data_IF_133176089783
#
_entry.id   IF_133176089783
#
_cell.length_a   1.000
_cell.length_b   1.000
_cell.length_c   1.000
_cell.angle_alpha   90.00
_cell.angle_beta   90.00
_cell.angle_gamma   90.00
#
_symmetry.space_group_name_H-M   'P 1'
#
loop_
_entity.id
_entity.type
_entity.pdbx_description
1 polymer ?
#
# COMPACT_ATOMS: atom_id res chain seq x y z
N UNK A 1 1.75 13.80 32.92
CA UNK A 1 3.21 13.86 31.89
C UNK A 1 3.05 13.90 30.67
N UNK A 2 2.88 14.78 29.96
CA UNK A 2 2.85 14.75 28.53
C UNK A 2 4.41 13.41 27.93
N UNK A 3 3.90 12.18 27.04
CA UNK A 3 4.79 11.81 26.62
C UNK A 3 5.92 12.37 25.91
N UNK A 4 6.99 12.46 25.38
CA UNK A 4 8.11 12.74 24.76
C UNK A 4 8.11 12.68 23.32
N UNK A 5 7.06 12.70 22.20
CA UNK A 5 7.86 11.75 20.90
C UNK A 5 9.35 12.05 21.11
N UNK A 6 9.90 10.72 20.86
CA UNK A 6 11.40 10.67 20.38
C UNK A 6 11.68 11.43 19.14
N UNK A 7 12.91 12.25 18.99
CA UNK A 7 12.95 13.24 17.64
C UNK A 7 13.39 12.31 16.78
N UNK A 8 12.72 12.64 15.86
CA UNK A 8 13.11 12.10 14.38
C UNK A 8 12.79 13.28 13.62
N UNK A 9 13.67 14.11 13.47
CA UNK A 9 14.71 14.74 11.95
C UNK A 9 15.95 14.81 11.76
N UNK A 10 16.31 13.74 10.85
CA UNK A 10 17.18 14.52 10.10
C UNK A 10 16.83 15.29 9.08
N UNK A 11 17.57 16.37 9.54
CA UNK A 11 17.02 17.51 8.25
C UNK A 11 17.91 16.96 7.06
N UNK A 12 17.15 15.88 6.51
CA UNK A 12 18.03 15.82 4.91
C UNK A 12 17.27 16.98 3.92
N UNK A 13 18.26 17.80 3.61
CA UNK A 13 18.33 19.69 2.77
C UNK A 13 18.61 19.38 1.77
N UNK A 14 19.18 18.40 1.28
CA UNK A 14 19.07 18.07 -0.34
C UNK A 14 18.16 17.79 -1.08
N UNK A 15 18.31 18.39 -1.78
CA UNK A 15 17.22 17.73 -3.18
C UNK A 15 17.01 16.79 -3.64
N UNK A 16 16.31 15.48 -3.41
CA UNK A 16 16.14 14.42 -4.14
C UNK A 16 16.22 14.29 -5.30
N UNK A 17 16.63 14.04 -6.15
CA UNK A 17 16.81 13.53 -7.49
C UNK A 17 15.43 12.53 -7.91
N UNK A 18 14.59 13.28 -8.47
CA UNK A 18 13.72 11.88 -8.87
C UNK A 18 13.87 10.96 -9.50
N UNK A 19 15.13 11.23 -10.06
CA UNK A 19 15.89 10.23 -11.08
C UNK A 19 16.54 9.17 -10.43
N UNK A 20 16.71 9.43 -8.85
CA UNK A 20 17.74 8.45 -7.81
C UNK A 20 17.33 7.47 -8.26
N UNK A 21 17.41 5.95 -8.28
CA UNK A 21 17.28 4.77 -7.93
C UNK A 21 17.14 4.36 -6.44
N UNK A 22 16.24 3.74 -6.38
CA UNK A 22 15.99 3.17 -4.58
C UNK A 22 16.01 1.67 -4.15
N UNK A 23 17.30 1.13 -3.61
CA UNK A 23 17.19 -0.20 -3.27
C UNK A 23 16.12 -0.32 -2.22
N UNK A 24 15.24 -1.50 -2.45
CA UNK A 24 14.41 -1.66 -1.19
C UNK A 24 14.76 -3.58 -0.57
N UNK A 25 14.93 -3.68 0.32
CA UNK A 25 14.74 -4.72 1.45
C UNK A 25 16.22 -5.44 1.19
N UNK A 26 17.14 -4.90 0.70
CA UNK A 26 18.65 -4.86 0.73
C UNK A 26 18.79 -5.91 -0.55
N UNK A 27 17.99 -5.17 -2.18
CA UNK A 27 17.97 -6.11 -3.25
C UNK A 27 16.96 -6.73 -3.44
N UNK A 28 15.85 -6.67 -2.74
CA UNK A 28 14.84 -7.60 -2.96
C UNK A 28 14.10 -6.83 -4.38
N UNK A 29 14.44 -5.30 -4.71
CA UNK A 29 13.91 -4.68 -5.69
C UNK A 29 14.75 -3.40 -5.89
N UNK A 30 14.79 -3.05 -7.04
CA UNK A 30 15.64 -1.95 -7.31
C UNK A 30 15.14 -1.06 -8.11
N UNK A 31 14.51 -0.22 -7.78
CA UNK A 31 13.41 1.07 -8.60
C UNK A 31 14.54 2.08 -9.37
N UNK A 32 13.80 2.67 -10.10
CA UNK A 32 14.37 2.65 -11.35
C UNK A 32 14.50 5.09 -11.26
N UNK A 33 13.20 5.14 -10.04
CA UNK A 33 12.93 6.95 -9.06
C UNK A 33 12.87 6.99 -7.95
N UNK A 34 13.38 7.93 -6.78
CA UNK A 34 13.30 8.01 -5.63
C UNK A 34 12.14 7.63 -5.35
N UNK A 35 11.77 6.89 -4.27
CA UNK A 35 11.02 6.29 -3.64
C UNK A 35 11.09 6.20 -2.05
N UNK A 36 12.52 6.33 -1.70
CA UNK A 36 12.58 6.41 -0.11
C UNK A 36 11.70 6.70 0.80
N UNK A 37 11.21 7.58 0.68
CA UNK A 37 9.75 8.94 1.58
C UNK A 37 8.46 8.10 1.30
N UNK A 38 8.32 7.28 0.03
CA UNK A 38 7.26 6.11 0.47
C UNK A 38 7.49 5.20 1.03
N UNK A 39 8.28 4.48 1.03
CA UNK A 39 8.22 3.53 1.88
C UNK A 39 8.41 3.60 3.23
N UNK A 40 8.60 4.78 4.01
CA UNK A 40 8.05 5.17 5.28
C UNK A 40 6.87 5.30 5.60
N UNK A 41 5.94 5.01 4.88
CA UNK A 41 4.71 4.95 5.07
C UNK A 41 4.26 3.69 6.60
N UNK A 42 5.45 2.66 5.82
CA UNK A 42 5.29 1.16 6.28
C UNK A 42 6.04 1.59 8.09
N UNK A 43 6.30 2.49 8.22
CA UNK A 43 6.94 3.47 9.71
C UNK A 43 6.02 3.86 10.50
N UNK A 44 4.82 4.08 9.46
CA UNK A 44 3.38 4.49 10.20
C UNK A 44 2.36 3.48 10.91
N UNK A 45 2.56 2.72 9.89
CA UNK A 45 1.75 1.46 10.18
C UNK A 45 2.61 0.70 11.33
N UNK A 46 3.96 0.49 11.33
CA UNK A 46 4.42 -0.05 12.39
C UNK A 46 4.66 0.78 13.72
N UNK A 47 4.06 2.07 14.05
CA UNK A 47 4.34 3.33 15.36
C UNK A 47 2.66 3.06 15.40
N UNK A 48 1.82 3.01 14.19
CA UNK A 48 0.47 2.27 14.88
C UNK A 48 0.15 1.53 15.60
N UNK A 49 0.76 0.34 14.76
CA UNK A 49 0.94 -1.02 16.35
C UNK A 49 1.14 -1.10 17.28
N UNK A 50 2.68 -0.56 17.37
CA UNK A 50 2.59 -0.13 18.71
C UNK A 50 2.11 0.66 19.68
N UNK A 51 1.59 1.55 19.20
CA UNK A 51 0.62 2.07 20.12
C UNK A 51 -0.27 1.96 20.30
N UNK A 52 -1.35 1.13 19.28
CA UNK A 52 -2.30 0.26 19.67
C UNK A 52 -2.35 -1.07 21.04
N UNK A 53 -1.03 -1.56 20.39
CA UNK A 53 -0.28 -2.58 21.92
C UNK A 53 -0.51 -1.50 23.03
N UNK A 54 0.42 -0.60 23.13
CA UNK A 54 0.87 0.12 24.23
C UNK A 54 -0.81 0.75 24.65
N UNK A 55 -1.93 0.45 24.01
CA UNK A 55 -3.71 1.03 24.58
C UNK A 55 -3.12 2.42 24.46
N UNK A 56 -2.39 3.28 23.67
CA UNK A 56 -2.63 4.96 23.14
C UNK A 56 -3.30 4.65 22.19
N UNK A 57 -4.75 4.69 21.86
CA UNK A 57 -5.24 5.04 20.48
C UNK A 57 -5.12 6.44 20.12
N UNK A 58 -5.12 7.50 20.80
CA UNK A 58 -5.13 8.43 20.80
C UNK A 58 -3.82 8.95 19.64
N UNK A 59 -2.87 8.23 19.99
CA UNK A 59 -1.21 8.43 19.02
C UNK A 59 -1.59 7.44 17.86
N UNK A 60 -2.35 6.48 18.03
CA UNK A 60 -2.26 5.50 16.58
C UNK A 60 -3.15 6.49 15.41
N UNK A 61 -4.28 6.72 16.39
CA UNK A 61 -5.10 7.76 15.01
C UNK A 61 -4.96 8.79 15.25
N UNK A 62 -3.87 9.53 15.53
CA UNK A 62 -3.00 10.58 14.70
C UNK A 62 -1.70 10.44 13.95
N UNK A 63 -1.22 9.21 14.08
CA UNK A 63 -0.83 8.53 13.23
C UNK A 63 -1.16 8.47 11.87
N UNK A 64 -2.49 7.84 12.01
CA UNK A 64 -3.25 7.49 10.90
C UNK A 64 -3.82 8.90 10.24
N UNK A 65 -4.03 9.67 10.64
CA UNK A 65 -4.76 10.86 10.45
C UNK A 65 -3.51 12.32 9.86
N UNK A 66 -2.78 11.95 10.34
CA UNK A 66 -1.89 13.20 10.10
C UNK A 66 -0.20 12.70 9.73
N UNK A 67 0.01 11.39 9.69
CA UNK A 67 0.94 10.76 9.60
C UNK A 67 2.65 11.26 10.43
N UNK A 68 3.50 10.12 10.26
CA UNK A 68 4.10 10.78 10.80
C UNK A 68 6.15 10.45 10.21
N UNK A 69 5.89 9.87 9.39
CA UNK A 69 7.26 9.04 8.61
C UNK A 69 7.35 9.02 7.11
N UNK A 70 6.48 9.39 6.28
CA UNK A 70 6.04 9.70 5.27
C UNK A 70 6.40 11.02 4.67
N UNK A 71 7.51 11.82 4.23
CA UNK A 71 7.51 13.17 3.86
C UNK A 71 7.42 13.37 2.55
N UNK A 72 6.27 14.16 2.46
CA UNK A 72 6.18 15.14 1.15
C UNK A 72 7.10 15.83 0.70
N UNK A 73 7.62 15.79 -0.36
CA UNK A 73 8.35 17.20 -0.80
C UNK A 73 8.61 17.62 -2.13
N UNK A 74 8.24 18.78 -2.31
CA UNK A 74 8.52 19.83 -3.30
C UNK A 74 9.66 19.24 -4.30
N UNK A 75 9.16 20.47 -5.56
CA UNK A 75 10.51 20.04 -6.62
C UNK A 75 11.66 20.32 -6.31
N UNK A 76 11.50 21.58 -5.37
CA UNK A 76 12.83 22.20 -4.61
C UNK A 76 13.17 21.05 -3.35
N UNK A 77 13.12 19.87 -3.37
CA UNK A 77 13.43 19.21 -2.15
C UNK A 77 12.85 19.99 -0.83
N UNK A 78 11.83 20.60 -0.69
CA UNK A 78 11.14 21.51 0.08
C UNK A 78 10.26 20.60 1.00
N UNK A 79 10.14 19.97 2.46
CA UNK A 79 9.49 19.40 2.83
C UNK A 79 8.12 20.49 3.07
N UNK A 80 7.00 19.99 2.46
CA UNK A 80 5.95 20.13 1.88
C UNK A 80 4.94 19.60 2.87
N UNK A 81 4.83 18.43 3.33
CA UNK A 81 3.61 18.10 4.04
C UNK A 81 4.00 16.37 4.75
N UNK A 82 3.43 16.03 5.35
CA UNK A 82 3.38 14.58 5.36
C UNK A 82 2.30 13.28 4.38
N UNK A 83 2.64 12.40 3.95
CA UNK A 83 1.21 11.71 3.88
C UNK A 83 0.86 10.81 4.98
N UNK A 84 -0.22 10.08 4.65
CA UNK A 84 -1.23 9.78 5.58
C UNK A 84 -1.91 8.95 4.92
N UNK A 85 -2.12 7.74 5.42
CA UNK A 85 -3.01 6.33 5.64
C UNK A 85 -4.19 6.67 5.22
N UNK A 86 -4.81 7.63 5.95
CA UNK A 86 -6.16 8.54 5.89
C UNK A 86 -6.27 8.99 4.50
N UNK A 87 -5.58 9.31 4.00
CA UNK A 87 -5.75 9.99 2.71
C UNK A 87 -5.85 9.03 1.14
N UNK A 88 -5.06 8.07 1.41
CA UNK A 88 -5.52 7.01 0.63
C UNK A 88 -6.82 6.65 -0.29
N UNK A 89 -7.34 6.38 1.48
CA UNK A 89 -9.30 6.37 1.17
C UNK A 89 -10.28 7.79 1.31
N UNK A 90 -9.78 8.83 2.18
CA UNK A 90 -10.48 10.26 2.17
C UNK A 90 -10.40 11.16 0.80
N UNK A 91 -9.60 10.64 0.45
CA UNK A 91 -9.10 11.31 -1.69
C UNK A 91 -9.73 10.51 -3.00
N UNK A 92 -9.98 9.29 -2.32
CA UNK A 92 -10.03 8.42 -3.47
C UNK A 92 -11.53 8.91 -4.38
N UNK A 93 -12.26 9.08 -3.87
CA UNK A 93 -13.37 9.77 -4.68
C UNK A 93 -12.55 10.64 -6.01
N UNK A 94 -11.75 11.35 -5.33
CA UNK A 94 -11.13 12.32 -6.21
C UNK A 94 -10.10 11.22 -7.42
N UNK A 95 -9.27 10.74 -6.62
CA UNK A 95 -8.17 10.12 -7.50
C UNK A 95 -8.23 9.12 -8.08
N UNK A 96 -9.58 7.93 -7.48
CA UNK A 96 -9.66 6.79 -8.31
C UNK A 96 -11.24 6.61 -8.71
N UNK A 97 -11.64 7.73 -9.37
CA UNK A 97 -13.51 8.14 -9.92
C UNK A 97 -13.20 6.85 -10.99
N UNK A 98 -12.30 6.63 -11.56
CA UNK A 98 -12.35 5.88 -13.02
C UNK A 98 -11.68 4.83 -13.11
N UNK A 99 -11.09 3.93 -11.66
CA UNK A 99 -10.83 2.72 -11.51
C UNK A 99 -11.69 1.49 -11.25
N UNK A 100 -11.43 0.49 -12.17
CA UNK A 100 -12.54 -0.67 -12.20
C UNK A 100 -12.58 -1.18 -10.61
N UNK A 101 -11.58 -1.47 -9.96
CA UNK A 101 -11.14 -2.08 -8.24
C UNK A 101 -12.24 -1.32 -7.28
N UNK A 102 -11.78 0.13 -7.63
CA UNK A 102 -12.28 1.30 -6.06
C UNK A 102 -13.84 1.42 -7.16
N UNK A 103 -14.28 1.32 -7.76
CA UNK A 103 -15.97 1.33 -8.54
C UNK A 103 -16.44 -0.08 -8.18
N UNK A 104 -15.69 -1.20 -8.13
CA UNK A 104 -16.66 -2.62 -7.68
C UNK A 104 -16.17 -2.21 -5.94
N UNK A 105 -15.44 -1.91 -5.54
CA UNK A 105 -15.68 -1.75 -4.17
C UNK A 105 -16.80 -0.72 -3.41
N UNK A 106 -16.51 0.57 -3.69
CA UNK A 106 -17.28 1.34 -3.28
C UNK A 106 -18.66 1.03 -3.85
N UNK A 107 -19.23 0.54 -4.80
CA UNK A 107 -20.87 0.53 -4.94
C UNK A 107 -21.19 -0.96 -4.48
N UNK A 108 -20.25 -1.98 -3.88
CA UNK A 108 -20.93 -3.26 -3.30
C UNK A 108 -21.04 -2.75 -1.80
N UNK A 109 -20.28 -2.03 -1.35
CA UNK A 109 -20.95 -1.47 -0.27
C UNK A 109 -21.90 -0.79 0.23
N UNK A 110 -21.94 0.86 -1.12
CA UNK A 110 -23.10 2.07 -0.87
C UNK A 110 -24.34 1.56 -0.56
N UNK A 111 -25.12 2.36 0.27
CA UNK A 111 -26.37 2.27 0.80
C UNK A 111 -27.19 3.30 -0.78
N UNK A 112 -28.56 3.25 -0.34
CA UNK A 112 -29.51 4.08 -1.30
C UNK A 112 -29.07 5.27 -1.58
N UNK A 113 -28.51 5.96 -0.47
CA UNK A 113 -27.73 7.05 -0.20
C UNK A 113 -26.27 7.86 -0.87
N UNK A 114 -25.37 6.58 -1.12
CA UNK A 114 -23.88 6.77 -1.50
C UNK A 114 -23.29 6.71 -0.47
N UNK A 115 -23.78 5.98 0.73
CA UNK A 115 -22.95 6.42 2.10
C UNK A 115 -22.53 4.41 2.62
N UNK A 116 -22.13 4.85 2.78
CA UNK A 116 -21.16 3.83 4.05
C UNK A 116 -21.06 3.66 5.57
N UNK A 117 -21.50 3.06 6.44
CA UNK A 117 -21.33 3.35 7.96
C UNK A 117 -21.60 4.92 8.38
N UNK A 118 -22.65 5.05 7.13
CA UNK A 118 -23.28 6.93 7.59
C UNK A 118 -21.54 8.00 6.78
N UNK A 119 -20.56 7.59 6.63
CA UNK A 119 -20.00 8.47 5.62
C UNK A 119 -20.25 8.18 4.09
N UNK A 120 -19.28 9.01 2.64
CA UNK A 120 -19.35 8.85 1.62
C UNK A 120 -18.71 7.36 1.13
N UNK A 121 -19.12 6.25 0.91
CA UNK A 121 -18.99 5.52 0.41
C UNK A 121 -17.47 5.42 -0.35
N UNK A 122 -17.47 6.49 -1.27
CA UNK A 122 -16.04 6.82 -1.88
C UNK A 122 -14.59 6.59 -0.79
N UNK A 123 -15.10 6.55 0.61
CA UNK A 123 -14.50 6.27 2.01
C UNK A 123 -14.08 5.38 2.25
N UNK A 124 -14.60 3.91 2.36
CA UNK A 124 -15.52 2.98 2.88
C UNK A 124 -14.06 2.67 3.65
N UNK A 125 -12.94 2.70 3.41
CA UNK A 125 -12.01 1.92 3.93
C UNK A 125 -11.49 3.20 5.06
N UNK A 126 -11.57 4.18 4.91
CA UNK A 126 -11.34 5.37 6.05
C UNK A 126 -12.57 5.11 7.42
N UNK A 127 -13.91 4.55 6.65
CA UNK A 127 -15.06 4.55 7.86
C UNK A 127 -14.62 3.30 8.95
N UNK A 128 -14.11 1.94 8.05
CA UNK A 128 -13.43 1.06 8.42
C UNK A 128 -12.68 0.97 9.57
N UNK A 129 -11.45 1.69 9.17
CA UNK A 129 -10.10 1.80 9.82
C UNK A 129 -10.94 2.83 11.26
N UNK A 130 -11.53 3.63 11.14
CA UNK A 130 -12.28 5.08 12.25
C UNK A 130 -12.72 4.19 12.95
N UNK A 131 -13.83 2.95 12.65
CA UNK A 131 -14.86 1.86 13.29
C UNK A 131 -13.92 1.33 14.08
N UNK A 132 -13.11 0.82 13.61
CA UNK A 132 -11.30 -0.24 14.13
C UNK A 132 -10.92 0.47 15.56
N UNK A 133 -10.88 1.63 15.19
CA UNK A 133 -10.42 2.66 16.82
C UNK A 133 -11.08 2.53 17.77
N UNK A 134 -12.28 2.19 17.81
CA UNK A 134 -13.53 2.01 18.59
C UNK A 134 -13.49 0.62 19.57
N UNK A 135 -12.95 -0.51 18.96
CA UNK A 135 -12.50 -1.63 19.12
C UNK A 135 -11.63 -2.10 20.05
N UNK A 136 -11.74 -2.29 21.27
CA UNK A 136 -11.04 -2.21 22.47
C UNK A 136 -10.47 -3.62 22.55
N UNK A 137 -11.27 -4.54 21.99
CA UNK A 137 -10.50 -6.19 22.16
C UNK A 137 -9.84 -6.45 21.40
N UNK A 138 -10.22 -5.75 20.03
CA UNK A 138 -8.76 -6.11 19.06
C UNK A 138 -7.71 -5.28 18.41
N UNK A 139 -6.68 -5.02 19.73
CA UNK A 139 -5.78 -3.80 19.67
C UNK A 139 -5.25 -3.64 18.41
N UNK A 140 -5.27 -4.63 17.41
CA UNK A 140 -4.46 -4.19 16.06
C UNK A 140 -5.19 -4.32 14.77
N UNK A 141 -6.35 -3.79 15.35
CA UNK A 141 -7.71 -4.14 13.80
C UNK A 141 -7.37 -3.35 13.22
N UNK A 142 -7.53 -1.43 13.76
CA UNK A 142 -7.32 -0.86 12.88
C UNK A 142 -5.64 -0.10 11.97
N UNK A 143 -4.56 -0.71 12.15
CA UNK A 143 -3.38 -0.73 11.77
C UNK A 143 -3.93 -1.80 10.54
N UNK A 144 -4.27 -2.97 11.40
CA UNK A 144 -4.07 -4.24 9.67
C UNK A 144 -5.43 -3.63 8.85
N UNK A 145 -6.74 -2.99 8.84
CA UNK A 145 -7.54 -2.78 8.25
C UNK A 145 -6.71 -0.97 7.51
N UNK A 146 -5.80 -0.31 8.01
CA UNK A 146 -5.12 0.76 7.04
C UNK A 146 -4.46 -0.30 5.99
N UNK A 147 -3.75 -1.38 6.13
CA UNK A 147 -2.80 -1.85 5.58
C UNK A 147 -4.20 -2.65 4.71
N UNK A 148 -4.86 -3.57 4.80
CA UNK A 148 -5.82 -4.36 4.19
C UNK A 148 -6.73 -3.81 3.45
N UNK A 149 -6.69 -2.14 3.29
CA UNK A 149 -7.87 -1.65 2.56
C UNK A 149 -7.42 -0.32 2.01
N UNK A 150 -6.60 0.26 2.70
CA UNK A 150 -6.29 1.83 2.65
C UNK A 150 -5.04 1.55 1.55
N UNK A 151 -3.92 0.86 2.00
CA UNK A 151 -3.02 0.20 1.37
C UNK A 151 -2.99 -0.35 -0.02
N UNK A 152 -3.62 -1.60 0.52
CA UNK A 152 -4.20 -2.21 -0.91
C UNK A 152 -4.73 -1.41 -1.83
N UNK A 153 -5.79 -0.47 -1.43
CA UNK A 153 -6.79 -0.39 -2.61
C UNK A 153 -5.72 1.11 -3.58
N UNK A 154 -4.57 1.78 -2.72
CA UNK A 154 -4.03 2.86 -3.03
C UNK A 154 -2.51 2.28 -3.92
N UNK A 155 -1.68 1.06 -3.72
CA UNK A 155 -1.11 0.07 -4.59
C UNK A 155 -1.69 -0.13 -5.84
N UNK A 156 -3.40 -0.52 -5.59
CA UNK A 156 -3.87 -0.68 -6.73
C UNK A 156 -4.38 0.39 -7.69
N UNK A 157 -4.19 1.97 -6.98
CA UNK A 157 -4.25 3.05 -7.99
C UNK A 157 -3.31 3.74 -8.73
N UNK A 158 -1.74 3.83 -8.53
CA UNK A 158 -0.79 3.66 -8.68
C UNK A 158 -0.27 2.89 -10.22
N UNK A 159 -0.84 1.14 -9.67
CA UNK A 159 -0.79 0.63 -10.96
C UNK A 159 -1.71 1.12 -11.79
N UNK A 160 -2.72 1.75 -11.95
CA UNK A 160 -3.91 2.26 -12.33
C UNK A 160 -2.80 3.29 -13.17
N UNK A 161 -2.64 4.19 -12.34
CA UNK A 161 -1.95 5.61 -12.99
C UNK A 161 -1.22 5.02 -13.98
N UNK A 162 0.05 4.23 -13.84
CA UNK A 162 1.13 3.67 -14.67
C UNK A 162 0.39 3.17 -15.91
N UNK A 163 -0.69 2.35 -15.65
CA UNK A 163 -1.53 2.31 -17.03
C UNK A 163 -2.01 3.50 -17.78
N UNK A 164 -2.67 4.36 -17.19
CA UNK A 164 -3.44 5.12 -17.65
C UNK A 164 -2.55 6.38 -18.47
N UNK A 165 -1.09 6.35 -17.90
CA UNK A 165 0.33 7.34 -18.03
C UNK A 165 0.40 6.65 -19.31
N UNK A 166 0.97 5.28 -19.12
CA UNK A 166 1.08 4.34 -20.70
C UNK A 166 0.23 4.69 -21.77
N UNK A 167 -1.58 4.61 -21.97
CA UNK A 167 -2.20 4.93 -22.75
C UNK A 167 -2.28 5.81 -23.15
N UNK A 168 -2.52 7.41 -22.32
CA UNK A 168 -2.09 8.37 -22.85
C UNK A 168 -0.69 9.16 -23.07
N UNK A 169 0.49 8.53 -23.66
CA UNK A 169 1.72 8.29 -24.35
C UNK A 169 2.05 9.45 -23.19
N UNK A 170 1.96 10.03 -21.98
CA UNK A 170 2.57 11.02 -20.28
C UNK A 170 3.63 9.89 -20.25
N UNK A 171 3.96 8.86 -20.49
CA UNK A 171 5.56 8.72 -20.08
C UNK A 171 6.87 9.21 -20.51
N UNK A 172 6.62 10.45 -20.91
CA UNK A 172 7.79 11.16 -21.35
C UNK A 172 8.00 11.89 -20.19
N UNK A 173 8.12 12.10 -18.80
CA UNK A 173 9.03 12.40 -17.76
C UNK A 173 8.53 11.48 -16.49
N UNK A 174 8.87 11.40 -15.96
CA UNK A 174 9.47 11.07 -14.73
C UNK A 174 7.99 9.80 -14.16
N UNK A 175 6.84 10.50 -14.22
CA UNK A 175 5.80 10.03 -14.04
C UNK A 175 5.69 8.29 -14.37
N UNK A 176 5.57 8.42 -15.13
CA UNK A 176 4.92 6.72 -15.66
C UNK A 176 5.81 5.71 -14.93
N UNK A 177 7.57 5.47 -14.79
CA UNK A 177 7.78 4.71 -13.98
C UNK A 177 7.67 5.04 -12.45
N UNK A 178 7.75 6.29 -11.95
CA UNK A 178 7.12 6.54 -10.77
C UNK A 178 6.29 5.91 -10.29
N UNK A 179 5.10 5.72 -10.58
CA UNK A 179 4.03 5.34 -10.56
C UNK A 179 4.18 3.54 -9.93
N UNK A 180 5.11 3.30 -10.96
CA UNK A 180 5.48 1.63 -10.96
C UNK A 180 6.17 1.14 -9.77
N UNK A 181 7.19 2.48 -9.37
CA UNK A 181 8.10 1.92 -8.62
C UNK A 181 7.42 2.42 -7.13
N UNK A 182 6.50 3.29 -7.08
CA UNK A 182 5.82 3.90 -6.04
C UNK A 182 4.59 2.52 -5.05
N UNK A 183 4.32 2.20 -6.19
CA UNK A 183 3.37 0.94 -6.12
C UNK A 183 4.08 -0.30 -5.28
N UNK A 184 5.74 -0.56 -5.99
CA UNK A 184 6.09 -1.39 -5.40
C UNK A 184 6.99 -0.86 -3.56
N UNK A 185 7.33 0.53 -3.45
CA UNK A 185 7.31 0.87 -2.31
C UNK A 185 6.37 0.54 -1.27
N UNK A 186 5.10 0.96 -1.71
CA UNK A 186 3.86 1.06 -1.04
C UNK A 186 3.32 -0.32 -0.60
N UNK A 187 3.76 -1.64 -1.33
CA UNK A 187 3.79 -2.84 -1.15
C UNK A 187 4.87 -3.86 -0.46
N UNK A 188 5.75 -3.28 -0.73
CA UNK A 188 7.12 -3.50 0.63
C UNK A 188 7.29 -3.39 1.67
N UNK A 189 7.32 -1.65 1.38
CA UNK A 189 7.56 -0.84 2.59
C UNK A 189 8.77 -0.72 3.05
N UNK A 190 9.31 -0.07 3.74
CA UNK A 190 10.58 0.38 4.38
C UNK A 190 10.81 -0.84 5.56
N UNK A 191 12.05 -1.14 5.72
CA UNK A 191 12.55 -2.18 6.87
C UNK A 191 12.14 -3.39 6.86
N UNK A 192 11.32 -3.86 5.50
CA UNK A 192 11.30 -5.11 5.42
C UNK A 192 12.11 -6.01 5.11
N UNK A 193 12.24 -7.26 5.07
CA UNK A 193 13.39 -8.85 4.76
C UNK A 193 12.80 -9.53 3.84
N UNK A 194 13.24 -9.78 3.14
CA UNK A 194 12.89 -10.79 2.11
C UNK A 194 12.39 -12.52 2.83
N UNK A 195 11.45 -12.75 2.86
CA UNK A 195 11.10 -13.50 3.44
C UNK A 195 10.65 -13.56 5.23
N UNK A 196 10.35 -12.36 5.73
CA UNK A 196 10.21 -12.14 7.20
C UNK A 196 8.85 -11.50 7.22
N UNK A 197 8.17 -11.94 7.93
CA UNK A 197 6.44 -11.80 8.28
C UNK A 197 6.56 -11.43 9.95
N UNK A 198 8.03 -10.83 10.08
CA UNK A 198 7.95 -9.72 11.76
C UNK A 198 8.67 -8.66 11.21
N UNK A 199 9.34 -8.65 10.74
CA UNK A 199 9.75 -6.90 10.93
C UNK A 199 9.15 -5.86 9.50
N UNK A 200 8.29 -6.63 8.60
CA UNK A 200 7.55 -5.60 7.81
C UNK A 200 6.16 -5.49 8.90
N UNK A 201 5.59 -3.97 7.39
CA UNK A 201 4.42 -3.88 8.49
C UNK A 201 2.94 -3.58 7.49
N UNK A 202 3.37 -3.52 6.31
CA UNK A 202 2.59 -3.47 5.18
C UNK A 202 2.37 -5.02 4.16
N UNK A 203 1.79 -4.69 2.84
CA UNK A 203 1.14 -5.49 2.49
C UNK A 203 2.17 -7.37 1.95
N UNK A 204 3.48 -6.93 2.09
CA UNK A 204 4.39 -7.90 1.69
C UNK A 204 4.61 -8.33 2.99
N UNK A 205 5.01 -8.10 4.06
CA UNK A 205 4.44 -8.55 5.53
C UNK A 205 3.35 -9.40 5.75
N UNK A 206 2.46 -9.15 5.02
CA UNK A 206 0.85 -9.68 5.36
C UNK A 206 1.07 -11.02 4.23
N UNK A 207 1.54 -10.57 3.19
CA UNK A 207 1.73 -12.13 2.52
C UNK A 207 2.74 -13.08 2.86
N UNK A 208 3.76 -12.95 3.68
CA UNK A 208 4.34 -13.70 4.07
C UNK A 208 3.56 -14.41 5.52
N UNK A 209 2.73 -13.13 6.43
CA UNK A 209 2.55 -14.47 7.18
C UNK A 209 1.19 -15.03 7.02
N UNK A 210 0.73 -14.60 6.07
CA UNK A 210 -0.51 -15.35 5.37
C UNK A 210 0.40 -16.69 4.65
N UNK A 211 1.47 -16.48 4.09
CA UNK A 211 2.24 -17.57 3.24
C UNK A 211 2.66 -18.71 4.19
N UNK A 212 2.65 -18.22 5.72
CA UNK A 212 3.22 -19.20 6.96
C UNK A 212 2.25 -19.85 7.57
N UNK A 213 0.92 -19.58 7.36
CA UNK A 213 -0.10 -19.80 7.86
C UNK A 213 -0.80 -21.03 7.04
N UNK A 214 -0.62 -20.71 6.31
CA UNK A 214 -1.13 -21.81 4.98
C UNK A 214 -0.21 -22.56 4.60
N UNK A 215 0.73 -22.58 4.71
CA UNK A 215 2.11 -23.49 4.27
C UNK A 215 2.33 -23.30 2.83
N UNK A 216 2.34 -21.80 2.62
CA UNK A 216 1.78 -21.73 0.60
C UNK A 216 3.46 -20.68 0.54
N UNK A 217 4.59 -21.16 1.27
CA UNK A 217 5.83 -20.89 1.07
C UNK A 217 6.42 -21.03 -0.16
N UNK A 218 7.30 -20.58 -0.81
CA UNK A 218 8.09 -21.36 -1.86
C UNK A 218 9.00 -22.67 -1.40
N UNK A 219 9.00 -23.29 -2.65
CA UNK A 219 10.23 -24.54 -2.03
C UNK A 219 11.43 -24.44 -1.58
N UNK A 220 11.98 -23.35 -1.39
CA UNK A 220 13.28 -22.97 -0.38
C UNK A 220 12.83 -23.15 0.85
N UNK A 221 11.21 -22.77 1.37
CA UNK A 221 10.95 -22.17 2.51
C UNK A 221 11.44 -20.81 3.13
N UNK A 222 11.65 -19.69 1.64
CA UNK A 222 12.47 -18.14 2.55
C UNK A 222 11.56 -17.37 2.07
N UNK A 223 10.17 -17.60 0.65
CA UNK A 223 9.47 -16.49 0.95
C UNK A 223 7.83 -17.43 0.66
N UNK A 224 7.44 -16.40 0.88
CA UNK A 224 5.72 -16.64 0.20
C UNK A 224 5.45 -16.92 -0.92
N UNK A 225 5.04 -17.58 -1.57
CA UNK A 225 4.27 -17.91 -2.99
C UNK A 225 4.01 -16.22 -3.29
N UNK A 226 3.08 -15.95 -3.02
CA UNK A 226 2.45 -14.30 -3.09
C UNK A 226 3.58 -13.40 -3.57
N UNK A 227 4.29 -13.14 -2.42
CA UNK A 227 5.53 -12.08 -2.65
C UNK A 227 6.77 -12.72 -3.68
N UNK A 228 6.89 -13.84 -3.78
CA UNK A 228 7.64 -14.21 -5.26
C UNK A 228 7.15 -13.96 -6.94
N UNK A 229 5.95 -14.43 -6.98
CA UNK A 229 4.73 -14.10 -7.78
C UNK A 229 4.72 -12.62 -8.67
N UNK A 230 4.40 -11.82 -7.63
CA UNK A 230 4.18 -10.18 -7.32
C UNK A 230 5.80 -10.33 -7.66
N UNK A 231 6.88 -10.09 -7.10
CA UNK A 231 8.25 -9.58 -7.40
C UNK A 231 7.97 -9.93 -8.88
N UNK A 232 8.06 -11.13 -9.62
CA UNK A 232 8.68 -11.52 -10.79
C UNK A 232 7.44 -10.63 -11.25
N UNK A 233 6.03 -9.94 -11.66
CA UNK A 233 5.19 -9.36 -11.87
C UNK A 233 5.71 -8.12 -12.30
N UNK A 234 6.25 -7.16 -11.13
CA UNK A 234 7.23 -6.37 -11.10
C UNK A 234 7.69 -5.73 -11.66
N UNK A 235 8.90 -7.16 -11.59
CA UNK A 235 10.24 -7.22 -12.86
C UNK A 235 9.70 -7.03 -14.35
N UNK A 236 8.67 -7.94 -14.57
CA UNK A 236 8.10 -8.00 -15.77
C UNK A 236 7.31 -6.55 -16.20
N UNK A 237 6.47 -5.92 -15.92
CA UNK A 237 5.82 -4.54 -15.59
C UNK A 237 7.32 -3.61 -15.85
N UNK A 238 8.01 -3.68 -15.06
CA UNK A 238 9.90 -2.33 -15.35
C UNK A 238 9.91 -2.96 -16.84
N UNK A 239 10.27 -4.40 -16.91
CA UNK A 239 10.74 -4.61 -18.58
C UNK A 239 9.79 -4.27 -19.45
N UNK A 240 8.36 -4.32 -19.62
CA UNK A 240 7.69 -3.22 -20.58
C UNK A 240 7.94 -2.15 -20.89
N UNK A 241 9.00 -1.08 -19.85
CA UNK A 241 8.79 -0.47 -19.52
C UNK A 241 10.29 0.99 -19.72
N UNK A 242 11.37 -0.69 -19.97
CA UNK A 242 12.71 -0.78 -20.14
C UNK A 242 13.10 0.10 -21.12
N UNK A 243 12.63 0.33 -22.46
CA UNK A 243 12.63 1.46 -23.84
C UNK A 243 11.77 2.46 -23.92
N UNK A 244 12.80 3.65 -23.91
CA UNK A 244 12.34 4.65 -24.47
C UNK A 244 11.38 5.08 -25.18
N UNK A 245 10.34 5.69 -25.08
CA UNK A 245 8.77 5.77 -25.57
C UNK A 245 8.33 4.03 -25.67
N UNK A 246 8.64 3.60 -24.98
CA UNK A 246 7.86 2.33 -24.72
C UNK A 246 6.31 2.01 -24.91
N UNK A 247 5.63 2.80 -24.70
CA UNK A 247 3.87 3.21 -24.39
C UNK A 247 3.38 4.26 -25.44
N UNK A 248 4.64 4.88 -26.59
CA UNK A 248 4.46 6.00 -27.55
C UNK A 248 4.35 4.86 -28.66
N UNK A 249 5.35 4.37 -28.77
CA UNK A 249 6.21 3.44 -29.86
C UNK A 249 5.16 2.37 -29.97
N UNK A 250 4.98 1.13 -29.22
CA UNK A 250 3.97 0.40 -29.30
C UNK A 250 2.52 0.06 -28.64
N UNK A 251 1.53 -0.06 -29.54
CA UNK A 251 0.44 0.68 -28.81
C UNK A 251 -0.09 -0.91 -27.82
N UNK A 252 0.69 -1.72 -27.96
CA UNK A 252 0.08 -2.97 -27.41
C UNK A 252 0.95 -3.04 -25.90
N UNK A 253 1.68 -2.32 -25.42
CA UNK A 253 2.45 -1.75 -24.39
C UNK A 253 1.53 -2.09 -22.96
N UNK A 254 0.99 -0.97 -23.02
CA UNK A 254 -0.53 -0.33 -22.26
C UNK A 254 -1.25 -1.68 -22.17
N UNK A 255 -1.50 -2.90 -23.23
CA UNK A 255 -2.44 -3.97 -22.81
C UNK A 255 -1.78 -5.27 -22.67
N UNK A 256 0.09 -4.96 -22.12
CA UNK A 256 0.17 -6.04 -21.82
C UNK A 256 0.87 -5.82 -20.38
N UNK A 257 1.04 -3.95 -19.89
CA UNK A 257 1.19 -3.85 -18.62
C UNK A 257 -0.09 -3.83 -18.01
N UNK A 258 -1.61 -3.77 -18.56
CA UNK A 258 -2.98 -4.10 -18.05
C UNK A 258 -3.14 -5.43 -17.35
N UNK A 259 -2.05 -6.64 -18.68
CA UNK A 259 -2.47 -7.81 -18.08
C UNK A 259 -1.41 -8.65 -16.61
N UNK A 260 -0.10 -7.59 -16.70
CA UNK A 260 0.85 -7.53 -15.57
C UNK A 260 -0.05 -7.26 -14.11
N UNK A 261 -0.59 -6.27 -14.69
CA UNK A 261 -1.37 -5.70 -13.58
C UNK A 261 -2.62 -6.14 -12.68
N UNK A 262 -3.27 -6.44 -13.66
CA UNK A 262 -4.55 -7.57 -13.18
C UNK A 262 -3.79 -8.60 -12.14
N UNK A 263 -2.95 -9.13 -13.22
CA UNK A 263 -2.05 -10.14 -11.89
C UNK A 263 -1.63 -10.03 -11.08
N UNK A 264 -0.90 -8.71 -10.57
CA UNK A 264 -0.65 -8.42 -9.16
C UNK A 264 -1.36 -8.12 -8.30
N UNK A 265 -2.98 -7.32 -8.81
CA UNK A 265 -3.90 -7.89 -7.87
C UNK A 265 -4.30 -8.58 -7.76
N UNK A 266 -4.66 -10.12 -8.32
CA UNK A 266 -5.14 -10.47 -8.44
C UNK A 266 -4.48 -11.58 -7.35
N UNK A 267 -3.20 -11.83 -7.24
CA UNK A 267 -1.89 -12.10 -6.41
C UNK A 267 -2.25 -11.22 -4.80
N UNK A 268 -1.84 -10.02 -5.12
CA UNK A 268 -2.34 -9.38 -3.53
C UNK A 268 -3.89 -9.44 -3.11
N UNK A 269 -4.78 -10.01 -4.24
CA UNK A 269 -5.97 -10.89 -2.89
C UNK A 269 -5.78 -12.03 -2.28
N UNK A 270 -4.98 -12.45 -3.03
CA UNK A 270 -4.93 -14.00 -1.98
C UNK A 270 -4.31 -13.81 -0.45
N UNK A 271 -3.64 -12.78 -0.32
CA UNK A 271 -3.47 -12.97 0.96
C UNK A 271 -4.68 -12.07 2.23
N UNK A 272 -5.42 -11.25 1.52
CA UNK A 272 -6.47 -10.79 1.98
C UNK A 272 -7.99 -11.74 2.23
N UNK A 273 -7.67 -13.00 1.19
CA UNK A 273 -8.38 -14.77 1.47
C UNK A 273 -8.42 -15.28 2.25
N UNK A 274 -7.11 -15.41 2.38
CA UNK A 274 -6.36 -16.15 3.30
C UNK A 274 -6.73 -15.37 5.03
N UNK A 275 -6.57 -14.55 5.18
CA UNK A 275 -7.09 -13.34 6.61
C UNK A 275 -8.02 -14.08 6.83
N UNK A 276 -9.28 -14.17 6.09
CA UNK A 276 -10.65 -13.99 6.12
C UNK A 276 -11.10 -15.65 6.40
N UNK A 277 -10.13 -16.43 5.51
CA UNK A 277 -10.26 -17.75 6.18
C UNK A 277 -9.54 -18.19 7.42
N UNK A 278 -8.42 -17.49 7.61
CA UNK A 278 -7.98 -18.19 8.91
C UNK A 278 -8.60 -16.98 9.76
N UNK A 279 -9.14 -15.97 9.92
CA UNK A 279 -10.08 -15.41 11.03
C UNK A 279 -11.32 -16.32 10.91
N UNK A 280 -12.03 -16.97 10.35
CA UNK A 280 -13.24 -17.62 10.33
C UNK A 280 -12.92 -18.80 11.32
N UNK A 281 -11.63 -19.43 11.00
CA UNK A 281 -11.17 -20.66 12.08
C UNK A 281 -10.59 -20.09 13.28
N UNK A 282 -10.28 -19.16 13.21
CA UNK A 282 -10.22 -18.53 15.25
C UNK A 282 -11.31 -18.17 15.75
N UNK A 283 -12.29 -17.81 14.80
CA UNK A 283 -13.86 -17.54 15.32
C UNK A 283 -13.58 -15.83 15.53
N UNK A 284 -12.69 -15.36 15.39
CA UNK A 284 -12.31 -13.81 15.55
C UNK A 284 -12.95 -12.85 14.33
N UNK A 285 -14.32 -12.82 15.06
CA UNK A 285 -15.67 -11.87 14.58
C UNK A 285 -15.28 -9.80 13.88
N UNK A 286 -14.37 -10.05 14.10
CA UNK A 286 -13.61 -8.57 14.36
C UNK A 286 -13.15 -8.57 12.62
N UNK A 287 -11.81 -9.54 13.16
CA UNK A 287 -10.58 -9.66 11.59
C UNK A 287 -11.61 -10.02 10.49
N UNK A 288 -12.90 -10.89 10.64
CA UNK A 288 -13.59 -11.67 10.09
C UNK A 288 -14.35 -10.31 8.86
N UNK A 289 -14.85 -9.31 9.73
CA UNK A 289 -15.76 -8.44 9.11
C UNK A 289 -14.89 -7.63 8.06
N UNK A 290 -13.54 -7.36 8.79
CA UNK A 290 -12.67 -6.74 7.91
C UNK A 290 -12.04 -7.36 6.66
N UNK A 291 -11.77 -8.84 6.56
CA UNK A 291 -11.32 -9.52 5.54
C UNK A 291 -12.57 -9.69 4.89
N UNK A 292 -13.47 -9.63 4.98
CA UNK A 292 -15.52 -9.88 4.09
C UNK A 292 -15.56 -8.86 3.46
N UNK A 293 -14.78 -7.55 3.45
CA UNK A 293 -15.05 -6.23 2.69
C UNK A 293 -14.45 -6.58 1.03
#
# INVERSE_FOLDING_TARGET
TKPILPAAVQNDTAPKDPSTDTNIANGLYVTTTYVEDRLKIANDVGDMERALQEGNVGLAKQIYTQGLNSVIYDQNGQKVGLRTLASFSTSASFAMAQEPVFNIMQNGLEDMNNLYLGNPSSAYANSIVEAAFSNQNAKTLASEAAVALNLWAYVIHELYQMIDNCKNKRMTDEDGILSLDEAVAYYIGDSQQAGDSITGHVLYALAEKMGEQFKTDSGSGTQSKVNLNIMTLFNQAKQELAFPDACANNPKTFQRLRTIIHKIVSQMTVPLMQGLIYNLHKNDHDRVKLYAQ
#
